data_IF_764228381625
#
_entry.id   IF_764228381625
#
_cell.length_a   1.000
_cell.length_b   1.000
_cell.length_c   1.000
_cell.angle_alpha   90.00
_cell.angle_beta   90.00
_cell.angle_gamma   90.00
#
_symmetry.space_group_name_H-M   'P 1'
#
loop_
_entity.id
_entity.type
_entity.pdbx_description
1 polymer ?
#
# COMPACT_ATOMS: atom_id res chain seq x y z
N UNK A 1 -5.61 -23.77 -8.46
CA UNK A 1 -4.51 -23.56 -8.96
C UNK A 1 -4.30 -21.65 -9.61
N UNK A 2 -5.67 -21.40 -10.69
CA UNK A 2 -5.94 -20.12 -10.37
C UNK A 2 -5.77 -19.11 -10.09
N UNK A 3 -6.96 -19.67 -8.73
CA UNK A 3 -6.92 -18.69 -7.71
C UNK A 3 -5.85 -17.77 -6.83
N UNK A 4 -5.41 -19.25 -6.41
CA UNK A 4 -3.77 -18.88 -5.52
C UNK A 4 -2.91 -18.15 -6.51
N UNK A 5 -2.71 -18.11 -7.89
CA UNK A 5 -2.15 -17.24 -8.61
C UNK A 5 -2.55 -16.15 -8.73
N UNK A 6 -3.79 -15.78 -8.76
CA UNK A 6 -4.86 -14.50 -8.79
C UNK A 6 -4.51 -13.58 -7.50
N UNK A 7 -4.18 -14.02 -6.23
CA UNK A 7 -4.00 -14.12 -4.88
C UNK A 7 -2.69 -13.00 -5.02
N UNK A 8 -2.25 -14.04 -5.35
CA UNK A 8 -0.31 -13.85 -5.21
C UNK A 8 0.13 -12.99 -6.09
N UNK A 9 -0.66 -12.46 -7.48
CA UNK A 9 -0.19 -11.08 -8.14
C UNK A 9 -1.18 -10.18 -7.67
N UNK A 10 -2.21 -10.14 -7.42
CA UNK A 10 -2.93 -9.54 -6.53
C UNK A 10 -2.01 -8.27 -5.37
N UNK A 11 -2.09 -9.43 -4.73
CA UNK A 11 -1.22 -9.04 -3.53
C UNK A 11 0.19 -8.23 -3.90
N UNK A 12 0.83 -9.06 -4.64
CA UNK A 12 2.47 -8.40 -5.39
C UNK A 12 2.13 -6.97 -6.12
N UNK A 13 0.61 -6.84 -6.80
CA UNK A 13 0.71 -5.34 -7.28
C UNK A 13 0.23 -4.37 -6.11
N UNK A 14 -0.73 -4.83 -5.10
CA UNK A 14 -1.24 -4.06 -4.46
C UNK A 14 0.11 -3.51 -3.63
N UNK A 15 1.50 -4.69 -3.00
CA UNK A 15 2.34 -3.83 -3.41
C UNK A 15 3.72 -2.47 -4.07
N UNK A 16 3.43 -3.59 -5.35
CA UNK A 16 4.22 -2.68 -6.31
C UNK A 16 3.61 -1.11 -6.39
N UNK A 17 2.12 -0.84 -6.31
CA UNK A 17 1.18 0.33 -6.53
C UNK A 17 1.49 1.32 -5.09
N UNK A 18 1.40 1.15 -4.52
CA UNK A 18 1.76 1.64 -3.51
C UNK A 18 2.45 1.84 -3.06
N UNK A 19 3.87 0.89 -3.25
CA UNK A 19 5.23 1.34 -3.05
C UNK A 19 5.50 2.75 -4.40
N UNK A 20 5.01 2.40 -5.70
CA UNK A 20 5.25 3.63 -6.30
C UNK A 20 4.91 4.85 -6.28
N UNK A 21 3.29 4.75 -5.78
CA UNK A 21 2.71 6.07 -5.71
C UNK A 21 3.23 6.28 -4.66
N UNK A 22 3.78 5.95 -3.68
CA UNK A 22 4.32 6.47 -2.11
C UNK A 22 5.33 7.24 -2.57
N UNK A 23 6.49 6.75 -3.36
CA UNK A 23 7.65 6.96 -4.19
C UNK A 23 7.33 8.59 -4.42
N UNK A 24 6.46 8.57 -5.79
CA UNK A 24 5.71 9.94 -6.70
C UNK A 24 5.92 10.68 -5.50
N UNK A 25 4.63 10.59 -4.75
CA UNK A 25 4.09 11.74 -3.76
C UNK A 25 5.33 12.25 -2.89
N UNK A 26 6.05 11.30 -2.37
CA UNK A 26 7.38 11.51 -1.39
C UNK A 26 8.31 12.50 -1.94
N UNK A 27 8.88 12.23 -3.74
CA UNK A 27 9.39 13.29 -4.25
C UNK A 27 8.44 14.90 -4.61
N UNK A 28 7.09 15.30 -4.66
CA UNK A 28 6.11 16.02 -5.12
C UNK A 28 6.75 16.59 -3.57
N UNK A 29 6.11 16.33 -2.60
CA UNK A 29 5.62 16.95 -1.59
C UNK A 29 6.80 16.69 -0.38
N UNK A 30 7.86 16.27 -0.57
CA UNK A 30 9.14 15.97 0.40
C UNK A 30 9.03 15.64 2.09
N UNK A 31 7.93 15.25 1.95
CA UNK A 31 7.62 14.96 3.11
C UNK A 31 7.76 12.98 3.44
N UNK A 32 8.63 12.48 4.27
CA UNK A 32 9.07 10.97 3.92
C UNK A 32 8.13 9.94 4.14
N UNK A 33 6.77 10.23 5.44
CA UNK A 33 6.24 9.38 5.95
C UNK A 33 4.61 9.56 5.44
N UNK A 34 4.31 11.04 5.41
CA UNK A 34 3.10 11.20 4.57
C UNK A 34 2.39 10.11 3.90
N UNK A 35 3.06 9.63 2.57
CA UNK A 35 2.13 8.38 1.82
C UNK A 35 1.85 7.50 2.57
N UNK A 36 2.89 7.23 3.70
CA UNK A 36 2.58 6.03 4.76
C UNK A 36 1.47 6.34 5.43
N UNK A 37 1.11 7.52 6.35
CA UNK A 37 0.11 8.31 6.59
C UNK A 37 -1.18 8.27 5.83
N UNK A 38 -1.33 8.89 4.51
CA UNK A 38 -2.29 8.74 3.78
C UNK A 38 -2.86 7.28 3.32
N UNK A 39 -2.19 6.08 3.06
CA UNK A 39 -2.57 4.59 3.24
C UNK A 39 -3.42 4.43 4.33
N UNK A 40 -2.77 4.63 5.81
CA UNK A 40 -3.48 4.08 6.92
C UNK A 40 -4.64 4.41 7.07
N UNK A 41 -4.62 5.87 7.02
CA UNK A 41 -5.99 6.86 7.54
C UNK A 41 -6.43 6.92 6.19
N UNK A 42 -6.77 6.98 5.42
CA UNK A 42 -7.26 7.70 4.05
C UNK A 42 -7.18 6.40 3.46
N UNK A 43 -6.71 5.52 2.92
CA UNK A 43 -6.85 4.73 2.01
C UNK A 43 -7.78 3.31 2.50
N UNK A 44 -6.81 2.97 3.45
CA UNK A 44 -7.72 1.54 4.58
C UNK A 44 -8.79 1.53 4.88
N UNK A 45 -9.41 2.79 4.96
CA UNK A 45 -10.93 2.35 5.79
C UNK A 45 -11.61 2.77 4.41
N UNK A 46 -11.07 3.82 3.32
CA UNK A 46 -11.87 3.48 1.94
C UNK A 46 -12.01 2.09 1.18
N UNK A 47 -10.54 1.73 1.85
CA UNK A 47 -10.72 0.26 1.13
C UNK A 47 -11.45 -0.57 1.91
N UNK A 48 -11.53 -0.77 3.01
CA UNK A 48 -12.47 -1.39 3.56
C UNK A 48 -14.14 -1.23 3.47
N UNK A 49 -14.53 0.35 3.45
CA UNK A 49 -15.64 0.47 2.78
C UNK A 49 -16.19 0.26 1.88
N UNK A 50 -15.22 -0.15 0.53
CA UNK A 50 -15.25 0.26 -1.11
C UNK A 50 -15.68 -1.75 -0.89
N UNK A 51 -14.98 -2.19 -0.27
CA UNK A 51 -15.01 -3.61 -0.45
C UNK A 51 -16.03 -4.30 0.46
N UNK A 52 -16.62 -3.56 1.42
CA UNK A 52 -17.31 -4.39 2.53
C UNK A 52 -18.98 -4.72 1.70
N UNK A 53 -19.03 -5.93 1.80
CA UNK A 53 -20.32 -6.45 1.20
C UNK A 53 -21.40 -7.47 2.28
N UNK A 54 -22.20 -6.56 2.61
CA UNK A 54 -23.17 -7.58 3.96
C UNK A 54 -23.13 -8.81 3.51
N UNK A 55 -23.44 -9.45 2.11
CA UNK A 55 -23.36 -10.58 2.38
C UNK A 55 -22.33 -11.36 2.39
N UNK A 56 -21.10 -11.05 2.76
CA UNK A 56 -20.14 -11.95 3.09
C UNK A 56 -19.85 -12.03 4.59
N UNK A 57 -19.19 -13.24 4.96
CA UNK A 57 -19.08 -13.65 6.58
C UNK A 57 -17.60 -12.62 6.59
N UNK A 58 -17.75 -11.95 7.80
CA UNK A 58 -16.40 -11.08 8.65
C UNK A 58 -15.24 -12.14 8.31
N UNK A 59 -15.30 -12.99 8.58
CA UNK A 59 -13.83 -14.01 8.23
C UNK A 59 -13.73 -14.66 7.09
N UNK A 60 -14.36 -14.16 5.50
CA UNK A 60 -14.21 -14.23 4.28
C UNK A 60 -13.79 -13.23 3.93
N UNK A 61 -14.38 -11.83 4.47
CA UNK A 61 -13.86 -10.84 3.83
C UNK A 61 -12.22 -10.53 4.14
N UNK A 62 -11.86 -10.87 5.80
CA UNK A 62 -10.61 -10.94 6.23
C UNK A 62 -9.97 -11.94 5.74
N UNK A 63 -10.28 -13.13 5.07
CA UNK A 63 -9.25 -14.18 4.59
C UNK A 63 -8.94 -13.36 3.44
N UNK A 64 -9.21 -12.64 2.34
CA UNK A 64 -9.47 -12.58 0.94
C UNK A 64 -8.61 -11.03 1.21
N UNK A 65 -9.32 -9.92 2.14
CA UNK A 65 -8.41 -8.81 1.60
C UNK A 65 -7.23 -8.35 2.60
N UNK A 66 -6.77 -9.31 3.72
CA UNK A 66 -5.82 -8.96 4.59
C UNK A 66 -4.59 -8.81 3.68
N UNK A 67 -4.55 -9.92 3.21
CA UNK A 67 -2.88 -9.78 2.32
C UNK A 67 -2.63 -8.63 1.57
N UNK A 68 -3.60 -8.17 0.51
CA UNK A 68 -3.38 -6.93 -0.20
C UNK A 68 -3.21 -5.63 0.28
N UNK A 69 -4.31 -5.80 1.15
CA UNK A 69 -4.01 -4.39 2.31
C UNK A 69 -2.59 -4.44 3.13
N UNK A 70 -2.24 -5.61 3.73
CA UNK A 70 -0.76 -5.36 4.37
C UNK A 70 -0.02 -5.40 3.12
N UNK A 71 -0.04 -5.98 1.94
CA UNK A 71 0.94 -5.53 0.96
C UNK A 71 0.82 -4.15 0.56
N UNK A 72 -0.11 -3.60 0.77
CA UNK A 72 -0.05 -2.38 0.51
C UNK A 72 0.27 -1.54 1.31
N UNK A 73 0.08 -1.42 2.88
CA UNK A 73 0.96 -0.87 4.36
C UNK A 73 2.50 -0.83 3.78
N UNK A 74 2.62 -2.16 3.22
CA UNK A 74 3.98 -2.72 3.14
C UNK A 74 5.20 -2.25 2.04
N UNK A 75 4.32 -1.66 0.90
CA UNK A 75 4.88 -0.69 -0.26
C UNK A 75 4.88 0.28 0.41
N UNK A 76 3.69 1.33 0.90
CA UNK A 76 3.86 2.67 1.96
C UNK A 76 4.99 2.73 2.40
N UNK A 77 5.19 1.85 3.01
CA UNK A 77 6.56 1.64 4.17
C UNK A 77 7.74 1.98 3.90
N UNK A 78 7.67 0.96 2.93
CA UNK A 78 8.99 0.74 2.03
C UNK A 78 9.50 1.82 1.09
N UNK A 79 8.30 2.66 0.29
CA UNK A 79 8.41 3.73 -0.07
C UNK A 79 9.23 4.92 0.94
N UNK A 80 8.64 4.85 1.89
CA UNK A 80 9.23 6.29 3.38
C UNK A 80 10.62 5.78 3.85
N UNK A 81 11.22 4.47 3.62
CA UNK A 81 12.47 3.96 3.67
C UNK A 81 13.46 4.31 2.31
N UNK A 82 12.93 3.71 1.37
CA UNK A 82 13.40 4.09 0.12
C UNK A 82 14.16 5.97 0.18
N UNK A 83 13.10 6.35 -0.05
CA UNK A 83 13.21 7.66 0.64
C UNK A 83 14.08 8.31 1.48
N UNK A 84 13.72 7.92 2.60
CA UNK A 84 15.05 8.63 3.90
C UNK A 84 16.31 8.05 3.51
N UNK A 85 16.44 6.62 2.85
CA UNK A 85 17.65 6.18 2.34
C UNK A 85 18.58 7.47 1.70
N UNK A 86 17.47 7.57 0.38
CA UNK A 86 18.14 8.36 -0.86
C UNK A 86 17.92 10.22 -0.55
N UNK A 87 17.23 10.60 0.26
CA UNK A 87 17.46 11.95 1.19
C UNK A 87 18.98 11.36 1.78
N UNK A 88 19.70 11.01 2.89
CA UNK A 88 20.97 10.49 3.19
C UNK A 88 21.80 10.51 2.38
N UNK A 89 21.55 9.93 1.26
CA UNK A 89 22.58 9.83 0.45
C UNK A 89 22.95 11.01 -0.69
N UNK A 90 22.18 12.55 -0.43
CA UNK A 90 22.23 13.90 -0.99
C UNK A 90 21.32 13.23 -2.17
N UNK A 91 20.85 12.65 -1.82
CA UNK A 91 19.91 12.73 -3.81
C UNK A 91 19.30 14.28 -3.93
N UNK A 92 19.06 14.75 -4.37
CA UNK A 92 17.94 16.33 -4.86
C UNK A 92 16.65 15.51 -5.64
N UNK A 93 15.75 15.56 -4.82
CA UNK A 93 14.51 15.32 -4.97
C UNK A 93 14.07 16.54 -6.03
N UNK A 94 13.25 16.11 -7.08
CA UNK A 94 12.83 17.19 -7.82
C UNK A 94 12.20 18.77 -7.20
#
# INVERSE_FOLDING_TARGET
>A
MREILQEILGTLLFFVLFFGIGFILNMLIKTTWLPTWIYVIVVLPLGVWHFWNPELSVLAFIGVFTLPFIAGIGGALTSGWAIRALRRGGYKMF
#
